data_IF_166005057309
#
_entry.id   IF_166005057309
#
_cell.length_a   1.000
_cell.length_b   1.000
_cell.length_c   1.000
_cell.angle_alpha   90.00
_cell.angle_beta   90.00
_cell.angle_gamma   90.00
#
_symmetry.space_group_name_H-M   'P 1'
#
loop_
_entity.id
_entity.type
_entity.pdbx_description
1 polymer ?
#
# COMPACT_ATOMS: atom_id res chain seq x y z
N UNK A 1 -11.91 -0.56 3.01
CA UNK A 1 -11.00 0.01 3.77
C UNK A 1 -10.57 1.39 2.51
N UNK A 2 -9.93 2.40 3.27
CA UNK A 2 -9.92 3.64 2.84
C UNK A 2 -8.98 3.90 1.93
N UNK A 3 -8.91 4.57 0.55
CA UNK A 3 -7.40 4.87 0.31
C UNK A 3 -6.30 5.19 0.58
N UNK A 4 -4.95 4.69 0.71
CA UNK A 4 -4.00 5.36 1.50
C UNK A 4 -2.63 4.28 1.15
N UNK A 5 -2.03 5.19 2.11
CA UNK A 5 -0.37 4.25 2.27
C UNK A 5 -0.62 4.22 3.70
N UNK A 6 -0.21 2.31 4.02
CA UNK A 6 -0.23 1.62 5.35
C UNK A 6 1.12 1.07 5.69
N UNK A 7 1.19 1.39 6.76
CA UNK A 7 2.29 -0.10 7.34
C UNK A 7 1.77 -1.69 7.37
N UNK A 8 2.48 -2.21 7.25
CA UNK A 8 1.79 -3.92 7.95
C UNK A 8 2.55 -4.33 8.51
N UNK A 9 2.06 -5.09 9.64
CA UNK A 9 2.94 -6.40 10.70
C UNK A 9 2.41 -7.47 10.42
N UNK A 10 2.74 -8.66 10.33
CA UNK A 10 2.13 -9.88 9.96
C UNK A 10 2.83 -10.79 10.85
N UNK A 11 2.45 -11.65 11.55
CA UNK A 11 2.05 -12.51 12.86
C UNK A 11 1.20 -13.91 11.94
N UNK A 12 2.34 -14.71 12.03
CA UNK A 12 1.81 -16.35 11.95
C UNK A 12 0.80 -16.73 13.40
N UNK A 13 -0.10 -17.68 12.85
CA UNK A 13 -1.42 -17.83 13.93
C UNK A 13 -0.63 -19.27 14.41
N UNK A 14 0.23 -20.35 13.67
CA UNK A 14 0.42 -21.27 13.15
C UNK A 14 1.15 -21.98 14.37
N UNK A 15 1.33 -21.62 15.12
CA UNK A 15 2.61 -22.00 16.29
C UNK A 15 3.94 -21.79 15.88
N UNK A 16 4.30 -20.90 14.13
CA UNK A 16 5.54 -20.92 13.78
C UNK A 16 5.86 -19.67 14.08
N UNK A 17 7.09 -19.37 14.49
CA UNK A 17 7.27 -17.98 15.18
C UNK A 17 7.87 -16.87 13.87
N UNK A 18 7.11 -16.37 13.22
CA UNK A 18 7.15 -15.77 12.20
C UNK A 18 6.86 -14.15 11.92
N UNK A 19 7.57 -13.08 11.41
CA UNK A 19 7.14 -12.09 11.89
C UNK A 19 7.82 -11.39 10.58
N UNK A 20 6.62 -10.57 9.75
CA UNK A 20 6.61 -9.97 8.77
C UNK A 20 6.62 -8.33 9.00
N UNK A 21 7.38 -7.34 8.50
CA UNK A 21 6.82 -6.22 8.07
C UNK A 21 6.73 -5.10 6.69
N UNK A 22 6.09 -4.60 6.35
CA UNK A 22 6.29 -3.75 5.07
C UNK A 22 5.33 -2.75 4.57
N UNK A 23 5.20 -2.43 3.37
CA UNK A 23 4.47 -1.50 3.40
C UNK A 23 3.09 -1.83 2.33
N UNK A 24 2.49 -1.33 2.34
CA UNK A 24 0.91 -1.49 1.24
C UNK A 24 0.22 -0.24 1.31
N UNK A 25 -0.37 0.05 -0.35
CA UNK A 25 -1.24 1.15 -0.78
C UNK A 25 -2.76 0.51 -1.07
N UNK A 26 -3.65 1.25 -0.68
CA UNK A 26 -5.20 0.70 -1.16
C UNK A 26 -5.68 1.78 -1.62
N UNK A 27 -6.03 1.30 -3.37
CA UNK A 27 -6.10 2.51 -3.96
C UNK A 27 -7.18 2.17 -4.89
N UNK A 28 -8.53 2.42 -4.99
CA UNK A 28 -9.36 2.38 -6.17
C UNK A 28 -9.06 0.85 -6.43
N UNK A 29 -9.50 0.15 -5.62
CA UNK A 29 -9.76 -1.58 -5.28
C UNK A 29 -8.76 -2.22 -6.01
N UNK A 30 -7.56 -1.74 -5.48
CA UNK A 30 -5.99 -2.17 -5.98
C UNK A 30 -5.59 -2.41 -4.60
N UNK A 31 -4.71 -3.30 -4.57
CA UNK A 31 -3.30 -3.36 -3.65
C UNK A 31 -1.95 -3.39 -4.01
N UNK A 32 -1.32 -2.68 -3.89
CA UNK A 32 0.69 -2.62 -4.30
C UNK A 32 1.33 -2.61 -2.98
N UNK A 33 2.03 -3.09 -2.90
CA UNK A 33 3.27 -3.35 -1.90
C UNK A 33 4.51 -3.88 -2.01
N UNK A 34 4.99 -3.76 -1.02
CA UNK A 34 6.54 -4.91 -0.62
C UNK A 34 7.24 -4.41 0.64
N UNK A 35 8.14 -5.59 0.50
CA UNK A 35 8.82 -5.27 1.88
C UNK A 35 10.23 -5.48 1.19
N UNK A 36 11.37 -5.75 2.26
CA UNK A 36 12.58 -6.08 1.57
C UNK A 36 13.25 -7.10 0.72
N UNK A 37 12.18 -7.78 0.46
CA UNK A 37 12.22 -9.39 0.07
C UNK A 37 10.91 -9.60 -1.20
N UNK A 38 9.93 -9.28 -1.14
CA UNK A 38 8.90 -9.09 -1.81
C UNK A 38 8.12 -8.18 -2.00
N UNK A 39 7.17 -8.30 -2.91
CA UNK A 39 6.00 -7.24 -3.91
C UNK A 39 5.12 -7.99 -3.60
N UNK A 40 3.99 -6.89 -3.04
CA UNK A 40 2.91 -7.83 -3.26
C UNK A 40 1.61 -6.79 -4.03
N UNK A 41 0.99 -7.50 -5.05
CA UNK A 41 -0.03 -7.03 -6.22
C UNK A 41 -1.27 -7.73 -5.84
N UNK A 42 -2.60 -7.05 -6.03
CA UNK A 42 -3.89 -7.57 -5.95
C UNK A 42 -4.83 -6.72 -6.04
N UNK A 43 -6.56 -7.03 -5.29
CA UNK A 43 -7.21 -6.14 -5.41
C UNK A 43 -8.05 -6.41 -4.48
N UNK A 44 -8.98 -6.09 -4.07
CA UNK A 44 -9.94 -5.28 -2.98
C UNK A 44 -11.12 -5.12 -3.52
N UNK A 45 -11.93 -5.36 -2.58
CA UNK A 45 -13.30 -5.14 -2.35
C UNK A 45 -13.83 -4.47 -0.53
N UNK A 46 -15.10 -4.07 -0.62
CA UNK A 46 -15.21 -3.02 0.45
C UNK A 46 -16.54 -3.18 0.45
N UNK A 47 -17.08 -3.69 1.59
CA UNK A 47 -18.91 -3.69 2.03
C UNK A 47 -18.77 -3.49 3.45
N UNK A 48 -19.51 -2.11 3.82
CA UNK A 48 -19.42 -1.45 5.23
C UNK A 48 -18.19 -0.99 5.86
N UNK A 49 -17.90 -1.34 7.07
CA UNK A 49 -16.93 -1.76 8.04
C UNK A 49 -15.47 -2.83 7.60
N UNK A 50 -15.75 -3.45 6.59
CA UNK A 50 -15.37 -4.64 6.12
C UNK A 50 -14.71 -5.03 4.68
N UNK A 51 -13.42 -5.56 4.41
CA UNK A 51 -12.89 -5.61 3.26
C UNK A 51 -12.30 -7.06 3.31
N UNK A 52 -12.65 -7.39 1.93
CA UNK A 52 -11.89 -8.68 1.51
C UNK A 52 -11.20 -8.55 -0.35
N UNK A 53 -10.10 -9.09 -0.31
CA UNK A 53 -8.94 -8.67 -1.05
C UNK A 53 -8.13 -10.41 -1.70
N UNK A 54 -7.64 -10.30 -2.34
CA UNK A 54 -6.90 -11.13 -3.11
C UNK A 54 -5.48 -10.29 -3.49
N UNK A 55 -4.41 -11.06 -3.03
CA UNK A 55 -3.03 -11.06 -2.95
C UNK A 55 -2.41 -11.87 -3.66
N UNK A 56 -1.83 -11.76 -4.85
CA UNK A 56 -0.31 -11.80 -5.13
C UNK A 56 1.28 -11.52 -4.49
N UNK A 57 2.05 -12.41 -3.87
CA UNK A 57 2.96 -12.36 -3.27
C UNK A 57 4.05 -12.99 -4.36
N UNK A 58 5.13 -12.07 -4.62
CA UNK A 58 6.04 -12.68 -5.74
C UNK A 58 7.99 -12.44 -4.60
N UNK A 59 8.70 -12.77 -4.91
CA UNK A 59 9.90 -12.48 -4.25
C UNK A 59 11.00 -11.90 -5.44
N UNK A 60 11.32 -10.56 -5.02
CA UNK A 60 11.86 -9.86 -6.21
C UNK A 60 13.65 -9.79 -5.89
N UNK A 61 13.75 -10.12 -4.76
CA UNK A 61 15.11 -9.87 -4.07
C UNK A 61 15.42 -11.84 -3.44
N UNK A 62 16.38 -12.54 -3.82
CA UNK A 62 16.66 -13.94 -3.56
C UNK A 62 17.79 -13.61 -2.74
N UNK A 63 18.11 -13.95 -1.47
CA UNK A 63 18.83 -13.85 -0.35
C UNK A 63 19.14 -15.31 0.13
N UNK A 64 20.11 -16.04 -0.17
CA UNK A 64 20.47 -17.32 0.92
C UNK A 64 20.37 -17.48 2.26
N UNK A 65 20.62 -15.99 3.06
CA UNK A 65 20.54 -16.14 4.53
C UNK A 65 19.30 -15.53 4.63
N UNK A 66 18.04 -15.29 3.81
CA UNK A 66 16.81 -14.66 4.64
C UNK A 66 15.45 -15.57 3.90
N UNK A 67 14.56 -16.23 5.07
CA UNK A 67 13.99 -16.50 4.50
C UNK A 67 12.38 -16.27 4.76
N UNK A 68 11.77 -15.01 3.40
CA UNK A 68 10.91 -14.82 4.00
C UNK A 68 9.72 -15.94 3.68
N UNK A 69 8.53 -15.14 5.12
CA UNK A 69 7.68 -15.85 5.57
C UNK A 69 6.41 -16.54 4.36
N UNK A 70 6.44 -15.44 2.70
CA UNK A 70 5.74 -15.74 2.17
C UNK A 70 6.78 -15.30 0.48
N UNK A 71 6.54 -16.95 -0.60
CA UNK A 71 6.95 -15.70 -1.59
C UNK A 71 8.58 -17.08 -1.39
N UNK A 72 8.12 -18.73 -1.56
CA UNK A 72 9.19 -19.32 -2.56
C UNK A 72 9.77 -18.74 -4.09
N UNK A 73 9.95 -20.25 -4.59
CA UNK A 73 10.48 -19.68 -6.34
C UNK A 73 9.30 -19.50 -6.95
N UNK A 74 8.11 -19.64 -6.14
CA UNK A 74 6.88 -19.34 -7.29
C UNK A 74 6.61 -18.58 -6.58
N UNK A 75 5.37 -17.35 -7.41
CA UNK A 75 3.90 -16.56 -6.94
C UNK A 75 3.38 -17.57 -6.02
N UNK A 76 3.19 -16.63 -4.26
CA UNK A 76 2.03 -17.39 -3.67
C UNK A 76 1.01 -16.57 -3.46
N UNK A 77 -0.42 -17.04 -4.04
CA UNK A 77 -1.85 -16.68 -3.95
C UNK A 77 -2.18 -16.28 -2.42
N UNK A 78 -2.37 -16.02 -1.91
CA UNK A 78 -3.22 -14.91 -0.16
C UNK A 78 -4.73 -14.51 -0.63
N UNK A 79 -5.35 -15.19 -0.09
CA UNK A 79 -6.97 -14.81 0.06
C UNK A 79 -6.81 -13.91 1.87
N UNK A 80 -7.17 -12.29 1.91
CA UNK A 80 -7.53 -11.70 3.03
C UNK A 80 -8.77 -11.21 2.99
N UNK A 81 -9.34 -11.17 4.32
CA UNK A 81 -10.40 -10.40 4.98
C UNK A 81 -10.07 -9.75 6.26
N UNK A 82 -10.96 -8.57 6.63
CA UNK A 82 -10.74 -7.73 7.80
C UNK A 82 -11.60 -6.54 7.81
N UNK A 83 -11.41 -6.32 8.99
CA UNK A 83 -12.17 -4.68 9.42
C UNK A 83 -11.43 -3.91 9.47
N UNK A 84 -11.97 -2.46 9.12
CA UNK A 84 -11.18 -1.30 9.10
C UNK A 84 -11.65 -0.44 9.50
N UNK A 85 -10.94 1.22 9.73
CA UNK A 85 -11.52 1.94 10.43
C UNK A 85 -10.60 3.31 9.67
N UNK A 86 -10.81 4.65 10.29
CA UNK A 86 -10.34 5.40 9.45
C UNK A 86 -8.98 5.88 9.37
N UNK A 87 -8.25 4.74 10.17
CA UNK A 87 -6.48 4.98 10.44
C UNK A 87 -5.78 3.20 10.80
N UNK A 88 -6.85 3.11 10.73
CA UNK A 88 -6.02 1.27 10.84
C UNK A 88 -6.94 0.15 10.24
N UNK A 89 -6.20 -0.77 10.14
CA UNK A 89 -7.26 -2.44 10.07
C UNK A 89 -6.67 -3.31 10.35
N UNK A 90 -7.59 -4.30 11.03
CA UNK A 90 -6.86 -5.69 11.17
C UNK A 90 -7.44 -6.79 10.39
N UNK A 91 -6.85 -7.61 9.51
CA UNK A 91 -7.13 -8.31 8.56
C UNK A 91 -6.26 -10.13 9.17
N UNK A 92 -7.38 -11.41 8.50
CA UNK A 92 -6.80 -12.57 8.16
C UNK A 92 -6.60 -12.72 6.73
N UNK A 93 -5.42 -13.85 6.73
CA UNK A 93 -5.31 -14.34 5.56
C UNK A 93 -4.56 -15.06 5.50
N UNK A 94 -4.46 -16.15 4.22
CA UNK A 94 -4.48 -17.87 4.13
C UNK A 94 -3.56 -17.45 3.22
N UNK A 95 -2.71 -18.13 2.69
CA UNK A 95 -1.51 -17.91 2.01
C UNK A 95 -1.13 -19.62 1.28
N UNK A 96 -1.38 -19.73 0.37
CA UNK A 96 -1.49 -21.01 -0.70
C UNK A 96 -0.02 -21.31 -0.97
N UNK A 97 1.04 -21.63 0.03
CA UNK A 97 2.58 -21.90 -0.40
C UNK A 97 2.55 -23.58 -0.74
N UNK A 98 2.65 -23.85 -1.88
CA UNK A 98 3.13 -25.67 -2.49
C UNK A 98 1.69 -25.85 -1.70
N UNK A 99 1.81 -27.04 -1.16
CA UNK A 99 0.52 -27.61 -0.77
C UNK A 99 0.00 -27.34 1.07
N UNK A 100 0.37 -26.96 1.48
CA UNK A 100 -0.03 -25.89 2.53
C UNK A 100 -1.07 -24.95 2.54
N UNK A 101 -1.17 -24.99 3.62
CA UNK A 101 -2.24 -23.37 3.56
C UNK A 101 -1.64 -22.74 5.13
N UNK A 102 -1.18 -21.53 4.72
CA UNK A 102 -0.35 -21.06 6.01
C UNK A 102 -1.44 -19.68 6.63
N UNK A 103 -2.14 -19.66 7.90
CA UNK A 103 -2.91 -18.73 8.40
C UNK A 103 -2.23 -17.43 9.28
N UNK A 104 -2.03 -16.06 8.96
CA UNK A 104 -1.17 -15.47 9.39
C UNK A 104 -2.89 -14.18 9.66
N UNK A 105 -2.36 -13.16 10.76
CA UNK A 105 -2.84 -12.40 10.81
C UNK A 105 -1.67 -10.98 10.61
N UNK A 106 -2.75 -9.80 9.98
CA UNK A 106 -2.06 -8.47 9.70
C UNK A 106 -2.49 -7.75 10.68
N UNK A 107 -2.02 -6.57 11.02
CA UNK A 107 -2.50 -5.42 11.64
C UNK A 107 -1.69 -3.91 10.52
N UNK A 108 -2.74 -3.12 10.27
CA UNK A 108 -2.22 -2.18 9.43
C UNK A 108 -2.29 -0.70 10.15
N UNK A 109 -1.56 0.05 9.82
CA UNK A 109 -2.09 1.52 10.14
C UNK A 109 -1.49 2.33 8.94
N UNK A 110 -2.37 3.29 8.89
CA UNK A 110 -2.38 4.26 8.08
C UNK A 110 -1.28 5.00 8.48
N UNK A 111 -0.40 5.89 7.27
CA UNK A 111 0.48 6.71 7.05
C UNK A 111 0.71 8.09 6.22
N UNK A 112 -0.07 7.45 5.43
CA UNK A 112 -0.73 8.86 4.30
C UNK A 112 -1.76 8.66 4.09
N UNK A 113 -2.88 9.66 4.17
CA UNK A 113 -4.31 9.81 3.59
C UNK A 113 -3.82 9.81 2.01
N UNK A 114 -4.19 9.00 1.04
CA UNK A 114 -3.71 9.77 -0.75
C UNK A 114 -4.90 10.72 -0.32
N UNK A 115 -4.69 11.92 -0.21
CA UNK A 115 -5.28 13.21 -0.63
C UNK A 115 -5.27 12.91 -2.57
N UNK A 116 -6.46 12.87 -2.75
CA UNK A 116 -6.58 13.66 -4.31
C UNK A 116 -5.87 14.86 -4.22
N UNK A 117 -4.71 15.09 -5.15
CA UNK A 117 -4.31 16.41 -4.71
C UNK A 117 -5.41 17.34 -5.31
N UNK A 118 -6.13 18.04 -4.05
CA UNK A 118 -7.07 18.68 -4.20
C UNK A 118 -6.40 19.87 -4.74
N UNK A 119 -6.81 20.70 -5.91
CA UNK A 119 -6.69 21.59 -6.61
C UNK A 119 -6.30 22.37 -5.27
N UNK A 120 -4.98 22.96 -4.88
CA UNK A 120 -5.33 23.83 -3.89
C UNK A 120 -6.34 25.02 -3.66
N UNK A 121 -7.03 25.11 -3.76
CA UNK A 121 -8.45 26.08 -3.80
C UNK A 121 -8.08 27.28 -2.99
N UNK A 122 -6.52 28.22 -3.61
CA UNK A 122 -5.69 28.76 -2.88
C UNK A 122 -4.58 29.20 -3.85
N UNK A 123 -4.27 28.32 -4.94
CA UNK A 123 -3.30 28.68 -5.92
C UNK A 123 -3.73 30.12 -7.11
N UNK A 124 -3.78 31.16 -6.28
CA UNK A 124 -4.07 32.51 -6.93
C UNK A 124 -3.19 32.59 -7.99
N UNK A 125 -3.68 32.73 -9.36
CA UNK A 125 -2.99 33.91 -10.33
C UNK A 125 -1.46 33.80 -10.84
N UNK A 126 -0.69 32.31 -11.03
CA UNK A 126 0.72 33.17 -10.90
C UNK A 126 1.07 31.52 -12.00
N UNK A 127 -0.16 31.29 -12.49
CA UNK A 127 0.51 30.59 -14.21
C UNK A 127 0.07 31.07 -15.13
N UNK A 128 0.43 32.65 -15.27
CA UNK A 128 0.63 33.42 -16.35
C UNK A 128 1.84 32.58 -17.66
N UNK A 129 0.43 31.62 -18.50
CA UNK A 129 1.65 31.23 -19.52
C UNK A 129 3.19 31.76 -20.01
N UNK A 130 4.09 31.09 -19.70
CA UNK A 130 5.10 31.13 -20.68
C UNK A 130 5.04 30.36 -21.66
N UNK A 131 4.41 31.86 -22.61
CA UNK A 131 4.61 31.86 -24.04
C UNK A 131 5.46 32.77 -24.22
N UNK A 132 6.40 32.19 -24.65
CA UNK A 132 7.61 33.33 -25.75
C UNK A 132 9.16 33.88 -24.75
N UNK A 133 10.01 33.60 -25.00
CA UNK A 133 11.47 34.12 -24.17
C UNK A 133 12.01 35.53 -24.27
N UNK A 134 12.10 36.49 -23.50
CA UNK A 134 12.26 37.68 -23.44
C UNK A 134 11.59 38.54 -23.05
N UNK A 135 11.81 39.91 -21.89
CA UNK A 135 11.66 40.69 -21.03
C UNK A 135 10.19 40.55 -19.84
N UNK A 136 11.36 40.03 -18.56
CA UNK A 136 10.84 40.60 -17.27
C UNK A 136 10.87 41.89 -17.24
N UNK A 137 10.02 42.89 -17.11
CA UNK A 137 10.26 44.35 -16.50
C UNK A 137 9.52 44.02 -15.23
N UNK A 138 9.77 44.64 -13.89
CA UNK A 138 9.11 44.67 -12.66
C UNK A 138 8.55 45.99 -12.42
N UNK A 139 6.90 45.72 -12.60
CA UNK A 139 6.14 47.03 -11.93
C UNK A 139 6.63 47.75 -11.01
N UNK A 140 7.01 49.04 -11.32
CA UNK A 140 7.29 49.57 -9.89
C UNK A 140 6.34 50.18 -9.59
N UNK A 141 6.06 49.45 -8.24
CA UNK A 141 5.01 50.12 -7.26
C UNK A 141 5.46 52.26 -6.86
N UNK A 142 4.67 52.76 -6.98
CA UNK A 142 4.95 54.04 -6.16
C UNK A 142 3.66 54.45 -6.07
N UNK A 143 2.88 54.32 -4.68
CA UNK A 143 1.89 54.94 -3.87
C UNK A 143 0.73 55.55 -4.47
#
# INVERSE_FOLDING_TARGET
>A
MMNGLYSIHVSLQDGRTGKGSGVVMFREGKIVGGDAYLYYTGSYTTKGDTFKGEVLVQRHTSSPDANPLFGGPSPVGIGVSGTFTETAAVMNGTALVGKASQIFTATLRKLANRGRAGRPNGWSRYCRRCAAPGRCRPDRGVS
#
